data_IF_949521423181
#
_entry.id   IF_949521423181
#
_cell.length_a   1.000
_cell.length_b   1.000
_cell.length_c   1.000
_cell.angle_alpha   90.00
_cell.angle_beta   90.00
_cell.angle_gamma   90.00
#
_symmetry.space_group_name_H-M   'P 1'
#
loop_
_entity.id
_entity.type
_entity.pdbx_description
1 polymer ?
#
# COMPACT_ATOMS: atom_id res chain seq x y z
N UNK A 1 10.21 -74.55 22.09
CA UNK A 1 10.01 -73.02 21.35
C UNK A 1 10.50 -72.06 22.62
N UNK A 2 11.63 -71.65 22.34
CA UNK A 2 11.85 -70.21 23.04
C UNK A 2 11.51 -68.80 22.13
N UNK A 3 10.60 -68.23 22.79
CA UNK A 3 10.26 -66.73 21.97
C UNK A 3 11.18 -65.79 21.56
N UNK A 4 11.35 -65.04 20.51
CA UNK A 4 12.36 -64.50 20.00
C UNK A 4 12.32 -62.77 20.70
N UNK A 5 14.02 -62.82 21.41
CA UNK A 5 14.45 -61.53 21.85
C UNK A 5 14.38 -60.60 20.69
N UNK A 6 13.29 -59.63 21.22
CA UNK A 6 13.10 -58.18 20.86
C UNK A 6 14.58 -57.49 20.70
N UNK A 7 15.42 -57.01 19.81
CA UNK A 7 16.51 -56.49 20.04
C UNK A 7 16.80 -54.70 20.35
N UNK A 8 16.29 -54.28 21.49
CA UNK A 8 16.18 -52.81 21.67
C UNK A 8 17.04 -52.23 21.03
N UNK A 9 16.18 -50.86 20.60
CA UNK A 9 16.96 -50.08 19.64
C UNK A 9 17.92 -49.18 20.58
N UNK A 10 19.88 -49.33 20.23
CA UNK A 10 20.20 -49.08 21.45
C UNK A 10 20.25 -47.15 21.48
N UNK A 11 19.98 -46.82 22.78
CA UNK A 11 19.99 -45.19 22.95
C UNK A 11 20.88 -43.90 22.03
N UNK A 12 22.30 -44.62 21.51
CA UNK A 12 22.67 -44.12 20.19
C UNK A 12 22.51 -44.22 19.08
N UNK A 13 21.54 -45.25 18.68
CA UNK A 13 20.91 -45.04 17.17
C UNK A 13 19.92 -44.30 17.51
N UNK A 14 19.12 -44.05 18.90
CA UNK A 14 17.95 -43.13 18.94
C UNK A 14 18.38 -42.12 18.67
N UNK A 15 19.09 -41.51 19.82
CA UNK A 15 19.74 -40.36 19.45
C UNK A 15 19.88 -40.02 18.36
N UNK A 16 21.25 -40.64 17.55
CA UNK A 16 21.02 -40.31 15.88
C UNK A 16 20.35 -39.81 15.02
N UNK A 17 18.79 -40.94 14.96
CA UNK A 17 17.95 -41.06 14.56
C UNK A 17 17.15 -39.85 14.93
N UNK A 18 17.15 -39.21 16.48
CA UNK A 18 16.23 -37.85 16.21
C UNK A 18 17.15 -36.51 16.06
N UNK A 19 18.38 -36.76 16.28
CA UNK A 19 19.27 -35.50 15.69
C UNK A 19 19.35 -35.22 13.88
N UNK A 20 19.11 -36.67 13.48
CA UNK A 20 19.04 -36.59 11.54
C UNK A 20 17.55 -36.07 10.77
N UNK A 21 16.60 -36.33 11.87
CA UNK A 21 14.85 -36.23 11.89
C UNK A 21 14.67 -34.76 12.54
N UNK A 22 15.48 -34.02 13.07
CA UNK A 22 15.56 -32.52 13.34
C UNK A 22 16.62 -32.11 12.12
N UNK A 23 17.20 -32.56 11.44
CA UNK A 23 18.16 -31.65 10.91
C UNK A 23 17.14 -31.70 9.60
N UNK A 24 16.66 -32.99 8.67
CA UNK A 24 16.35 -33.16 8.23
C UNK A 24 14.82 -32.24 8.07
N UNK A 25 13.99 -31.77 9.37
CA UNK A 25 13.33 -30.89 9.29
C UNK A 25 14.01 -29.38 9.54
N UNK A 26 14.51 -29.33 9.60
CA UNK A 26 15.41 -27.82 9.57
C UNK A 26 16.12 -27.84 8.00
N UNK A 27 16.14 -28.33 7.62
CA UNK A 27 16.99 -28.42 5.88
C UNK A 27 15.49 -28.39 4.99
N UNK A 28 14.63 -29.31 5.58
CA UNK A 28 13.13 -28.69 4.50
C UNK A 28 12.71 -27.58 5.02
N UNK A 29 12.54 -27.22 6.25
CA UNK A 29 12.05 -25.64 6.75
C UNK A 29 13.06 -24.36 5.98
N UNK A 30 14.42 -25.35 5.77
CA UNK A 30 15.14 -23.56 4.91
C UNK A 30 14.89 -24.05 3.95
N UNK A 31 14.89 -25.06 3.01
CA UNK A 31 14.37 -25.54 1.32
C UNK A 31 13.05 -24.65 1.63
N UNK A 32 12.27 -24.40 2.15
CA UNK A 32 10.12 -24.09 1.94
C UNK A 32 10.81 -22.36 2.18
N UNK A 33 11.44 -22.47 3.12
CA UNK A 33 11.65 -20.50 3.52
C UNK A 33 12.28 -19.98 2.20
N UNK A 34 13.57 -20.34 1.09
CA UNK A 34 13.85 -20.18 0.05
C UNK A 34 13.08 -20.18 -0.98
N UNK A 35 12.13 -21.40 -0.52
CA UNK A 35 10.87 -21.38 -2.01
C UNK A 35 10.13 -19.60 -1.66
N UNK A 36 9.54 -20.08 -0.93
CA UNK A 36 8.54 -18.41 -0.47
C UNK A 36 9.33 -17.52 -0.47
N UNK A 37 10.62 -17.49 -0.19
CA UNK A 37 11.42 -16.00 -0.79
C UNK A 37 11.77 -15.71 -2.06
N UNK A 38 11.97 -16.52 -3.11
CA UNK A 38 12.24 -16.57 -3.90
C UNK A 38 11.44 -16.48 -5.16
N UNK A 39 9.82 -17.10 -4.55
CA UNK A 39 8.78 -17.15 -5.49
C UNK A 39 7.73 -16.44 -4.96
N UNK A 40 6.88 -16.44 -3.89
CA UNK A 40 5.84 -15.27 -3.31
C UNK A 40 6.01 -14.43 -2.93
N UNK A 41 7.54 -14.23 -2.33
CA UNK A 41 7.60 -13.09 -1.49
C UNK A 41 9.00 -12.18 -2.00
N UNK A 42 9.00 -12.25 -3.47
CA UNK A 42 10.66 -11.87 -4.15
C UNK A 42 9.97 -10.35 -3.80
N UNK A 43 11.13 -9.37 -3.28
CA UNK A 43 11.43 -8.32 -3.49
C UNK A 43 11.05 -7.39 -4.65
N UNK A 44 11.25 -6.12 -5.33
CA UNK A 44 11.67 -5.45 -5.94
C UNK A 44 13.38 -5.54 -6.21
N UNK A 45 13.92 -5.15 -7.31
CA UNK A 45 15.18 -4.67 -7.76
C UNK A 45 15.36 -3.92 -8.76
N UNK A 46 16.61 -3.15 -8.06
CA UNK A 46 16.97 -1.87 -8.74
C UNK A 46 18.53 -2.04 -9.14
N UNK A 47 19.05 -2.10 -10.12
CA UNK A 47 20.50 -1.83 -10.77
C UNK A 47 20.58 0.00 -10.85
N UNK A 48 20.30 0.25 -10.87
CA UNK A 48 20.65 1.73 -11.03
C UNK A 48 22.05 2.98 -10.23
N UNK A 49 22.23 3.70 -10.79
CA UNK A 49 23.09 5.19 -9.52
C UNK A 49 22.92 4.95 -8.61
N UNK A 50 23.50 5.20 -7.81
CA UNK A 50 23.39 5.86 -6.25
C UNK A 50 23.23 7.27 -6.66
N UNK A 51 21.94 7.34 -5.26
CA UNK A 51 21.43 8.75 -5.12
C UNK A 51 21.43 9.48 -4.00
N UNK A 52 20.88 10.40 -3.90
CA UNK A 52 20.42 10.74 -2.01
C UNK A 52 19.57 9.72 -1.44
N UNK A 53 18.79 8.60 -2.20
CA UNK A 53 17.86 8.11 -1.55
C UNK A 53 18.64 6.66 -1.88
N UNK A 54 18.93 6.11 -2.39
CA UNK A 54 19.61 4.90 -3.16
C UNK A 54 21.60 4.70 -2.68
N UNK A 55 21.51 3.35 -2.32
CA UNK A 55 23.23 3.56 -1.68
C UNK A 55 23.78 2.57 -2.70
N UNK A 56 23.07 2.14 -3.62
CA UNK A 56 23.97 1.49 -4.70
C UNK A 56 22.73 -0.51 -4.56
N UNK A 57 22.69 -0.56 -3.50
CA UNK A 57 21.79 -1.68 -2.93
C UNK A 57 20.02 -1.83 -2.10
N UNK A 58 20.20 -0.69 -1.21
CA UNK A 58 18.62 -0.31 -0.83
C UNK A 58 18.42 0.88 -0.98
N UNK A 59 17.21 1.61 -1.41
CA UNK A 59 16.79 2.31 -0.46
C UNK A 59 17.01 3.22 0.59
N UNK A 60 16.55 4.55 1.12
CA UNK A 60 16.20 5.06 2.30
C UNK A 60 15.39 6.20 2.46
N UNK A 61 15.62 6.99 3.53
CA UNK A 61 14.72 8.00 3.72
C UNK A 61 16.05 8.96 4.54
N UNK A 62 16.24 10.23 3.11
CA UNK A 62 17.30 11.14 3.36
C UNK A 62 17.68 11.97 4.97
N UNK A 63 16.31 11.91 5.10
CA UNK A 63 16.19 12.79 6.30
C UNK A 63 15.15 12.39 7.94
N UNK A 64 15.46 10.55 7.94
CA UNK A 64 14.98 9.55 8.68
C UNK A 64 15.67 8.37 8.81
N UNK A 65 16.25 7.93 9.65
CA UNK A 65 16.33 6.14 9.95
C UNK A 65 15.15 5.91 10.50
N UNK A 66 14.58 5.15 9.89
CA UNK A 66 13.68 3.59 10.26
C UNK A 66 14.52 2.25 10.63
N UNK A 67 13.54 1.61 11.79
CA UNK A 67 14.01 0.32 12.00
C UNK A 67 13.44 -0.57 11.49
N UNK A 68 13.95 -1.10 10.60
CA UNK A 68 13.50 -3.08 9.84
C UNK A 68 14.13 -4.16 10.62
N UNK A 69 14.56 -3.96 11.75
CA UNK A 69 15.05 -5.21 12.39
C UNK A 69 14.32 -6.10 12.28
N UNK A 70 14.47 -7.80 12.98
CA UNK A 70 13.38 -8.56 13.36
C UNK A 70 12.66 -8.06 14.64
N UNK A 71 13.34 -7.82 15.55
CA UNK A 71 12.92 -6.74 16.84
C UNK A 71 11.85 -6.22 16.90
N UNK A 72 11.70 -5.38 15.87
CA UNK A 72 10.80 -4.36 15.47
C UNK A 72 9.48 -5.10 15.09
N UNK A 73 9.47 -6.15 14.47
CA UNK A 73 8.33 -7.20 13.78
C UNK A 73 7.92 -8.05 14.76
N UNK A 74 9.33 -8.60 15.95
CA UNK A 74 8.40 -9.36 17.48
C UNK A 74 7.61 -8.19 18.12
N UNK A 75 8.33 -7.57 18.41
CA UNK A 75 7.28 -6.12 19.46
C UNK A 75 5.99 -6.19 18.87
N UNK A 76 5.94 -5.60 17.45
CA UNK A 76 4.37 -4.93 16.77
C UNK A 76 3.75 -6.49 17.14
N UNK A 77 4.31 -8.00 17.10
CA UNK A 77 3.33 -9.20 17.01
C UNK A 77 3.01 -8.99 18.07
N UNK A 78 3.73 -9.08 19.47
CA UNK A 78 3.72 -8.76 21.48
C UNK A 78 2.83 -7.98 21.56
N UNK A 79 2.68 -6.94 20.92
CA UNK A 79 1.62 -5.35 21.40
C UNK A 79 0.46 -5.81 20.34
N UNK A 80 0.15 -6.36 19.63
CA UNK A 80 -1.08 -6.64 18.73
C UNK A 80 -2.32 -7.25 19.87
N UNK A 81 -2.17 -7.43 21.00
CA UNK A 81 -2.99 -8.06 21.81
C UNK A 81 -4.31 -6.92 22.50
N UNK A 82 -3.79 -5.61 22.60
CA UNK A 82 -4.43 -4.64 22.83
C UNK A 82 -5.14 -4.08 21.59
N UNK A 83 -5.96 -4.81 20.82
CA UNK A 83 -6.59 -4.10 19.64
C UNK A 83 -7.88 -3.52 20.31
N UNK A 84 -8.17 -2.40 19.53
CA UNK A 84 -9.71 -1.67 19.59
C UNK A 84 -10.78 -2.52 19.04
N UNK A 85 -11.75 -1.83 19.52
CA UNK A 85 -12.80 -3.10 18.59
C UNK A 85 -12.83 -2.77 16.85
N UNK A 86 -13.30 -3.92 15.87
CA UNK A 86 -13.02 -3.69 14.88
C UNK A 86 -14.41 -4.66 14.25
N UNK A 87 -15.22 -4.11 13.50
CA UNK A 87 -16.30 -5.17 13.12
C UNK A 87 -16.27 -6.20 12.51
N UNK A 88 -16.36 -7.41 12.74
CA UNK A 88 -16.27 -8.51 11.92
C UNK A 88 -16.46 -8.58 10.33
N UNK A 89 -17.75 -7.72 9.81
CA UNK A 89 -17.92 -7.51 8.73
C UNK A 89 -19.08 -6.24 8.66
N UNK A 90 -18.18 -5.05 8.13
CA UNK A 90 -19.08 -4.03 8.14
C UNK A 90 -19.84 -3.96 6.50
N UNK A 91 -20.90 -3.93 6.38
CA UNK A 91 -21.18 -3.73 5.07
C UNK A 91 -21.28 -2.54 4.04
N UNK A 92 -21.00 -2.19 2.93
CA UNK A 92 -20.85 -0.83 2.63
C UNK A 92 -22.60 -0.41 2.26
N UNK A 93 -22.46 1.20 2.56
CA UNK A 93 -23.83 1.98 2.64
C UNK A 93 -23.79 2.66 1.26
N UNK A 94 -23.04 2.78 0.27
CA UNK A 94 -23.12 3.68 -0.86
C UNK A 94 -22.64 2.11 -2.10
N UNK A 95 -23.54 2.41 -3.07
CA UNK A 95 -23.41 1.57 -4.30
C UNK A 95 -22.88 2.55 -5.07
N UNK A 96 -21.67 2.42 -5.83
CA UNK A 96 -21.03 3.43 -6.78
C UNK A 96 -21.90 3.73 -7.91
N UNK A 97 -21.80 5.25 -7.74
CA UNK A 97 -22.60 5.83 -8.99
C UNK A 97 -22.15 6.59 -10.48
N UNK A 98 -21.38 5.92 -11.06
CA UNK A 98 -20.46 6.64 -11.77
C UNK A 98 -20.97 7.57 -12.83
N UNK A 99 -20.02 8.57 -13.30
CA UNK A 99 -20.25 9.67 -14.28
C UNK A 99 -20.40 8.75 -15.68
N UNK A 100 -20.74 8.66 -16.64
CA UNK A 100 -20.82 8.09 -18.19
C UNK A 100 -19.28 8.79 -18.71
N UNK A 101 -18.93 10.36 -18.19
CA UNK A 101 -17.71 10.34 -18.93
C UNK A 101 -17.22 11.91 -17.92
N UNK A 102 -15.80 11.89 -17.71
CA UNK A 102 -15.18 12.81 -16.45
C UNK A 102 -13.73 13.39 -17.77
N UNK A 103 -14.50 14.97 -17.73
CA UNK A 103 -13.59 15.65 -18.72
C UNK A 103 -13.03 16.69 -18.35
N UNK A 104 -12.23 17.67 -19.05
CA UNK A 104 -12.39 18.95 -18.76
C UNK A 104 -11.73 19.43 -17.43
N UNK A 105 -12.30 19.97 -16.52
CA UNK A 105 -12.27 20.27 -15.03
C UNK A 105 -12.82 19.46 -14.17
N UNK A 106 -13.90 18.60 -14.49
CA UNK A 106 -14.06 18.11 -13.82
C UNK A 106 -13.30 16.70 -13.24
N UNK A 107 -13.34 16.33 -11.95
CA UNK A 107 -13.05 15.10 -11.25
C UNK A 107 -14.15 13.99 -10.70
N UNK A 108 -13.41 12.66 -10.51
CA UNK A 108 -14.67 11.90 -9.87
C UNK A 108 -13.75 10.72 -9.35
N UNK A 109 -13.95 10.72 -7.74
CA UNK A 109 -13.14 9.51 -6.93
C UNK A 109 -13.58 8.79 -6.30
N UNK A 110 -13.79 7.66 -6.71
CA UNK A 110 -15.13 6.32 -5.79
C UNK A 110 -13.90 5.85 -5.21
N UNK A 111 -14.42 5.70 -3.39
CA UNK A 111 -13.21 4.69 -2.46
C UNK A 111 -13.78 3.31 -2.83
N UNK A 112 -12.94 2.71 -3.32
CA UNK A 112 -13.04 1.11 -3.59
C UNK A 112 -12.41 0.26 -2.11
N UNK A 113 -11.46 0.68 -1.55
CA UNK A 113 -11.18 -0.09 -0.52
C UNK A 113 -10.01 0.59 0.20
N UNK A 114 -9.09 0.26 1.21
CA UNK A 114 -8.09 0.84 1.92
C UNK A 114 -7.15 1.88 0.92
N UNK A 115 -6.21 1.42 0.03
CA UNK A 115 -5.57 2.95 -0.63
C UNK A 115 -5.86 2.39 -2.32
N UNK A 116 -7.15 2.01 -2.77
CA UNK A 116 -7.72 1.71 -4.09
C UNK A 116 -8.60 2.66 -4.09
N UNK A 117 -8.17 3.56 -4.76
CA UNK A 117 -9.33 4.48 -5.22
C UNK A 117 -9.46 4.32 -7.11
N UNK A 118 -10.41 4.55 -7.26
CA UNK A 118 -10.74 4.76 -8.78
C UNK A 118 -10.92 6.80 -8.67
N UNK A 119 -10.11 6.81 -9.52
CA UNK A 119 -9.78 8.48 -10.19
C UNK A 119 -9.89 8.44 -11.36
N UNK A 120 -10.99 9.56 -11.87
CA UNK A 120 -11.45 9.42 -13.12
C UNK A 120 -11.47 11.05 -13.27
N UNK A 121 -10.67 11.69 -14.25
CA UNK A 121 -10.25 12.52 -14.64
C UNK A 121 -9.52 12.37 -16.44
N UNK A 122 -9.43 13.73 -16.98
CA UNK A 122 -9.00 13.76 -18.17
C UNK A 122 -9.38 12.89 -19.03
N UNK A 123 -10.91 11.80 -19.41
CA UNK A 123 -11.15 10.91 -19.73
C UNK A 123 -10.65 9.75 -19.69
N UNK A 124 -9.52 9.93 -18.29
CA UNK A 124 -9.32 8.09 -17.93
C UNK A 124 -9.78 8.20 -16.76
N UNK A 125 -9.43 6.69 -16.73
CA UNK A 125 -10.04 5.81 -15.27
C UNK A 125 -8.42 5.60 -15.06
N UNK A 126 -8.09 5.80 -13.53
CA UNK A 126 -6.91 5.40 -13.24
C UNK A 126 -7.04 4.97 -11.66
N UNK A 127 -6.34 3.71 -11.54
CA UNK A 127 -6.15 2.85 -10.30
C UNK A 127 -5.29 3.01 -9.06
N UNK A 128 -5.50 3.25 -8.15
CA UNK A 128 -4.42 3.76 -7.17
C UNK A 128 -4.10 2.06 -6.56
N UNK A 129 -3.00 1.49 -6.23
CA UNK A 129 -2.72 0.34 -5.63
C UNK A 129 -4.07 -0.40 -5.29
N UNK A 130 -3.94 -1.75 -6.37
CA UNK A 130 -5.02 -1.74 -6.57
C UNK A 130 -5.05 -3.36 -5.71
N UNK A 131 -6.27 -3.87 -4.48
CA UNK A 131 -6.34 -4.84 -4.18
C UNK A 131 -7.79 -5.94 -4.00
N UNK A 132 -8.23 -6.80 -4.30
CA UNK A 132 -9.44 -6.97 -4.49
C UNK A 132 -9.56 -8.59 -3.31
N UNK A 133 -7.80 -8.90 -3.36
CA UNK A 133 -8.03 -10.50 -2.22
C UNK A 133 -8.32 -10.20 -0.54
N UNK A 134 -8.99 -10.62 -0.41
CA UNK A 134 -9.78 -10.95 1.02
C UNK A 134 -8.34 -10.59 1.95
N UNK A 135 -7.13 -11.51 1.98
CA UNK A 135 -5.83 -11.39 2.89
C UNK A 135 -4.83 -10.05 2.50
N UNK A 136 -4.14 -9.27 2.77
CA UNK A 136 -3.25 -8.59 2.47
C UNK A 136 -1.75 -9.69 3.25
N UNK A 137 -1.97 -10.31 2.28
CA UNK A 137 -0.46 -11.44 2.58
C UNK A 137 -0.73 -12.31 1.39
N UNK A 138 0.86 -12.93 1.12
CA UNK A 138 1.24 -13.92 -0.09
C UNK A 138 0.20 -15.15 -0.14
N UNK A 139 -0.49 -15.59 0.91
CA UNK A 139 -1.26 -16.61 1.44
C UNK A 139 -2.30 -16.07 2.24
N UNK A 140 -3.61 -17.68 1.99
CA UNK A 140 -4.42 -17.40 2.61
C UNK A 140 -4.42 -16.85 4.51
N UNK A 141 -3.91 -16.31 4.90
CA UNK A 141 -3.16 -16.31 6.12
C UNK A 141 -3.18 -15.09 6.46
N UNK A 142 -3.41 -14.81 7.75
CA UNK A 142 -2.87 -13.11 8.26
C UNK A 142 -4.38 -12.22 7.97
N UNK A 143 -4.16 -10.84 8.57
CA UNK A 143 -5.66 -9.82 8.70
C UNK A 143 -6.44 -10.00 7.04
N UNK A 144 -7.36 -10.49 7.57
CA UNK A 144 -9.00 -11.11 6.70
C UNK A 144 -9.62 -9.62 6.46
N UNK A 145 -9.62 -9.57 5.43
CA UNK A 145 -10.66 -8.15 4.83
C UNK A 145 -12.06 -8.02 5.82
N UNK A 146 -12.34 -6.95 6.32
CA UNK A 146 -13.74 -6.43 7.22
C UNK A 146 -14.66 -5.95 6.55
N UNK A 147 -14.36 -5.66 5.50
CA UNK A 147 -15.22 -4.76 4.93
C UNK A 147 -15.57 -5.51 3.26
N UNK A 148 -16.47 -5.01 2.69
CA UNK A 148 -16.41 -5.77 0.93
C UNK A 148 -15.57 -4.91 0.06
N UNK A 149 -15.61 -4.90 -0.68
CA UNK A 149 -14.68 -3.88 -2.30
C UNK A 149 -15.61 -3.08 -2.55
N UNK A 150 -15.72 -1.14 -2.82
CA UNK A 150 -16.98 -0.61 -3.18
C UNK A 150 -17.26 -0.53 -4.29
N UNK A 151 -16.56 -1.29 -5.40
CA UNK A 151 -16.49 -1.65 -7.04
C UNK A 151 -16.21 -3.07 -6.86
N UNK A 152 -17.90 -3.82 -7.74
CA UNK A 152 -17.39 -5.27 -7.58
C UNK A 152 -16.32 -5.18 -9.06
N UNK A 153 -15.38 -6.45 -8.66
CA UNK A 153 -14.66 -6.99 -9.88
C UNK A 153 -15.63 -6.14 -11.57
N UNK A 154 -16.56 -7.19 -11.53
CA UNK A 154 -17.91 -6.83 -13.10
C UNK A 154 -18.08 -5.75 -13.03
N UNK A 155 -17.93 -5.10 -12.32
CA UNK A 155 -18.37 -3.56 -12.34
C UNK A 155 -17.56 -2.23 -12.49
N UNK A 156 -16.15 -2.73 -12.35
CA UNK A 156 -15.14 -1.73 -12.33
C UNK A 156 -15.04 -1.28 -13.60
N UNK A 157 -14.97 -0.55 -14.41
CA UNK A 157 -14.78 0.11 -15.56
C UNK A 157 -13.34 -0.46 -16.51
N UNK A 158 -13.19 -0.34 -17.40
CA UNK A 158 -12.32 -0.42 -18.15
C UNK A 158 -10.97 0.46 -17.59
N UNK A 159 -9.66 0.07 -17.18
CA UNK A 159 -8.62 1.01 -16.66
C UNK A 159 -7.26 1.27 -17.32
N UNK A 160 -7.22 2.57 -17.67
CA UNK A 160 -5.88 3.07 -18.38
C UNK A 160 -4.83 3.21 -17.62
N UNK A 161 -4.65 3.62 -16.83
CA UNK A 161 -3.58 3.88 -15.61
C UNK A 161 -3.45 2.98 -14.16
N UNK A 162 -2.94 2.62 -13.99
CA UNK A 162 -2.52 1.88 -12.77
C UNK A 162 -1.34 1.98 -12.31
N UNK A 163 -1.78 2.82 -11.13
CA UNK A 163 -0.75 3.71 -10.14
C UNK A 163 -0.53 2.79 -8.67
N UNK A 164 0.72 2.53 -8.71
CA UNK A 164 1.19 1.71 -7.66
C UNK A 164 2.55 2.04 -6.53
N UNK A 165 1.92 2.58 -5.83
CA UNK A 165 2.81 3.47 -4.60
C UNK A 165 3.91 2.72 -3.91
N UNK A 166 3.85 1.70 -3.83
CA UNK A 166 5.09 0.59 -3.54
C UNK A 166 4.66 -0.71 -3.06
N UNK A 167 5.65 -1.97 -2.25
CA UNK A 167 5.04 -2.79 -2.74
C UNK A 167 4.56 -4.29 -1.44
N UNK A 168 4.42 -3.27 -0.56
CA UNK A 168 3.69 -3.98 0.37
C UNK A 168 2.59 -4.68 0.42
N UNK A 169 1.95 -5.92 0.87
CA UNK A 169 0.91 -6.55 0.63
C UNK A 169 -0.37 -6.59 0.04
N UNK A 170 -0.82 -5.02 0.81
CA UNK A 170 -2.01 -4.18 0.69
C UNK A 170 -2.34 -3.13 -0.20
N UNK A 171 -1.24 -2.86 -0.86
CA UNK A 171 -0.71 -1.95 -2.17
C UNK A 171 -0.55 -2.62 -3.33
N UNK A 172 0.30 -4.08 -3.43
CA UNK A 172 1.09 -4.76 -4.35
C UNK A 172 0.18 -6.27 -4.46
N UNK A 173 -0.79 -6.39 -4.52
CA UNK A 173 -1.82 -7.83 -4.75
C UNK A 173 -1.96 -8.47 -5.93
N UNK A 174 -0.78 -9.29 -5.98
CA UNK A 174 -0.64 -10.25 -7.45
C UNK A 174 -1.70 -10.85 -7.86
N UNK A 175 -3.05 -11.35 -6.88
CA UNK A 175 -3.81 -11.92 -7.67
C UNK A 175 -4.62 -10.48 -8.41
N UNK A 176 -4.75 -9.70 -7.76
CA UNK A 176 -5.48 -8.31 -8.53
C UNK A 176 -5.09 -7.73 -9.82
N UNK A 177 -3.49 -7.65 -9.76
CA UNK A 177 -2.48 -7.35 -10.67
C UNK A 177 -2.90 -8.00 -12.05
N UNK A 178 -2.63 -9.60 -11.75
CA UNK A 178 -2.51 -10.46 -13.17
C UNK A 178 -3.69 -10.34 -13.28
N UNK A 179 -5.13 -9.78 -12.56
CA UNK A 179 -6.45 -9.88 -13.55
C UNK A 179 -6.40 -8.64 -14.06
N UNK A 180 -6.01 -7.66 -13.71
CA UNK A 180 -6.31 -6.26 -13.82
C UNK A 180 -5.36 -6.43 -16.03
N UNK A 181 -4.19 -6.97 -15.65
CA UNK A 181 -3.52 -7.00 -16.52
C UNK A 181 -4.32 -7.76 -17.87
N UNK A 182 -4.35 -8.82 -17.40
CA UNK A 182 -5.31 -9.48 -18.55
C UNK A 182 -6.44 -8.81 -19.18
N UNK A 183 -7.21 -7.93 -18.43
CA UNK A 183 -8.35 -7.73 -18.74
C UNK A 183 -8.54 -6.31 -19.37
N UNK A 184 -7.56 -5.54 -18.77
CA UNK A 184 -7.46 -4.26 -19.41
C UNK A 184 -6.00 -4.00 -19.92
N UNK A 185 -4.61 -4.54 -19.46
CA UNK A 185 -3.47 -4.25 -19.69
C UNK A 185 -2.76 -2.55 -19.46
N UNK A 186 -3.51 -1.99 -18.27
CA UNK A 186 -3.51 -0.54 -18.41
C UNK A 186 -2.23 -0.42 -18.12
N UNK A 187 -1.82 1.30 -18.76
CA UNK A 187 -0.50 1.61 -18.22
C UNK A 187 0.02 1.46 -16.90
N UNK A 188 1.16 1.02 -16.32
CA UNK A 188 1.35 0.86 -14.69
C UNK A 188 2.68 1.82 -14.40
N UNK A 189 2.20 2.79 -13.26
CA UNK A 189 3.39 3.55 -13.19
C UNK A 189 3.72 3.39 -11.65
N UNK A 190 4.67 3.07 -11.67
CA UNK A 190 5.53 2.54 -10.05
C UNK A 190 6.64 3.25 -9.93
N UNK A 191 7.22 3.14 -8.65
CA UNK A 191 8.41 3.31 -8.23
C UNK A 191 9.65 2.72 -8.69
N UNK A 192 10.77 3.31 -8.57
CA UNK A 192 12.06 2.21 -8.91
C UNK A 192 12.33 0.85 -8.41
N UNK A 193 12.60 -0.34 -8.72
CA UNK A 193 12.75 -1.38 -8.23
C UNK A 193 11.28 -2.26 -8.31
N UNK A 194 10.01 -1.83 -8.97
CA UNK A 194 8.73 -2.61 -9.02
C UNK A 194 8.99 -3.18 -10.28
N UNK A 195 9.03 -2.32 -11.57
CA UNK A 195 8.88 -2.99 -12.88
C UNK A 195 9.02 -4.43 -12.48
N UNK A 196 10.66 -4.69 -12.38
CA UNK A 196 11.41 -6.03 -11.95
C UNK A 196 10.14 -6.56 -11.78
N UNK A 197 9.47 -6.55 -10.39
CA UNK A 197 8.50 -7.46 -9.42
C UNK A 197 7.41 -7.68 -10.41
N UNK A 198 6.71 -6.50 -11.17
CA UNK A 198 5.79 -6.88 -12.09
C UNK A 198 5.90 -7.72 -13.11
N UNK A 199 6.95 -7.62 -14.09
CA UNK A 199 6.97 -8.26 -14.86
C UNK A 199 7.44 -9.93 -14.57
N UNK A 200 8.08 -9.97 -13.20
CA UNK A 200 7.58 -11.54 -12.41
C UNK A 200 6.72 -12.11 -11.99
N UNK A 201 5.77 -11.58 -11.46
CA UNK A 201 4.82 -12.06 -11.42
C UNK A 201 3.90 -12.01 -12.44
N UNK A 202 3.42 -11.22 -13.26
CA UNK A 202 2.55 -11.51 -14.39
C UNK A 202 3.16 -11.78 -15.72
N UNK A 203 4.56 -12.40 -15.04
CA UNK A 203 5.05 -13.70 -16.75
C UNK A 203 5.00 -12.92 -17.52
N UNK A 204 5.18 -12.02 -18.17
CA UNK A 204 5.20 -10.76 -18.92
C UNK A 204 5.86 -9.27 -18.62
N UNK A 205 6.09 -8.80 -19.97
CA UNK A 205 6.40 -7.44 -19.93
C UNK A 205 5.33 -6.41 -19.87
N UNK A 206 5.18 -5.92 -18.98
CA UNK A 206 3.44 -5.11 -19.03
C UNK A 206 4.05 -3.51 -19.56
N UNK A 207 2.77 -2.80 -19.67
CA UNK A 207 3.00 -1.62 -20.09
C UNK A 207 3.70 -0.86 -19.07
N UNK A 208 5.11 -0.32 -18.43
CA UNK A 208 4.81 0.39 -17.47
C UNK A 208 6.25 0.94 -17.76
N UNK A 209 6.00 2.36 -16.97
CA UNK A 209 6.77 3.39 -16.76
C UNK A 209 7.15 3.19 -15.09
N UNK A 210 8.51 3.24 -14.82
CA UNK A 210 9.10 3.37 -13.94
C UNK A 210 10.19 4.39 -13.52
N UNK A 211 9.90 4.88 -12.38
CA UNK A 211 10.25 6.66 -12.12
C UNK A 211 10.83 6.58 -10.90
N UNK A 212 11.84 7.50 -11.10
CA UNK A 212 12.11 7.97 -9.31
C UNK A 212 11.29 9.29 -8.91
N UNK A 213 11.22 9.83 -7.83
CA UNK A 213 10.85 10.77 -6.73
C UNK A 213 11.28 11.95 -7.87
N UNK A 214 10.32 12.92 -8.06
CA UNK A 214 10.24 13.84 -8.82
C UNK A 214 9.82 14.00 -10.63
N UNK A 215 10.22 12.80 -10.91
CA UNK A 215 10.16 12.14 -12.30
C UNK A 215 8.61 12.06 -12.96
N UNK A 216 8.49 12.42 -13.93
CA UNK A 216 7.11 12.66 -14.38
C UNK A 216 6.50 12.24 -15.85
N UNK A 217 5.97 11.19 -15.88
CA UNK A 217 5.24 10.36 -16.57
C UNK A 217 4.04 11.17 -17.40
N UNK A 218 4.33 11.69 -19.15
CA UNK A 218 3.17 12.05 -19.42
C UNK A 218 2.21 11.07 -20.42
N UNK A 219 0.86 10.96 -19.97
CA UNK A 219 0.22 9.87 -20.19
C UNK A 219 -1.28 10.58 -21.76
N UNK A 220 -1.19 11.75 -21.72
CA UNK A 220 -2.13 12.30 -22.61
C UNK A 220 -1.66 13.62 -23.09
N UNK A 221 -2.16 13.99 -23.98
CA UNK A 221 -2.13 15.67 -24.40
C UNK A 221 -2.40 16.57 -23.04
N UNK A 222 -3.00 15.93 -21.85
CA UNK A 222 -3.64 16.81 -20.86
C UNK A 222 -3.75 16.07 -19.37
N UNK A 223 -2.81 15.39 -19.70
CA UNK A 223 -2.61 14.42 -18.15
C UNK A 223 -0.86 13.98 -18.14
N UNK A 224 -0.60 14.68 -16.71
CA UNK A 224 1.06 13.91 -16.61
C UNK A 224 1.03 13.78 -14.91
N UNK A 225 1.92 12.51 -14.75
CA UNK A 225 2.18 11.80 -13.80
C UNK A 225 2.95 12.02 -12.96
N UNK A 226 3.41 12.51 -11.88
CA UNK A 226 4.64 12.88 -10.79
C UNK A 226 4.72 12.14 -9.59
N UNK A 227 5.98 11.27 -10.11
CA UNK A 227 6.41 10.60 -8.86
C UNK A 227 6.48 11.22 -7.23
N UNK A 228 6.07 11.70 -6.24
CA UNK A 228 6.39 12.41 -5.19
C UNK A 228 7.18 11.86 -4.07
N UNK A 229 8.17 12.39 -3.22
CA UNK A 229 8.89 11.57 -2.43
C UNK A 229 7.39 11.27 -0.85
N UNK A 230 7.76 10.04 -0.32
CA UNK A 230 6.84 9.50 1.06
C UNK A 230 7.73 9.34 2.31
N UNK A 231 7.47 9.73 3.37
CA UNK A 231 8.88 8.40 4.47
C UNK A 231 7.39 7.13 4.56
N UNK A 232 8.10 6.46 3.89
CA UNK A 232 7.68 5.35 3.84
C UNK A 232 9.08 4.04 3.50
N UNK A 233 8.96 3.02 3.67
CA UNK A 233 9.84 1.70 3.67
C UNK A 233 8.64 0.33 2.14
N UNK A 234 10.02 -0.31 2.35
CA UNK A 234 9.41 -1.47 1.15
C UNK A 234 9.99 -3.15 1.65
N UNK A 235 8.99 -3.39 1.79
CA UNK A 235 9.28 -5.17 1.89
C UNK A 235 7.85 -5.90 1.63
N UNK A 236 9.10 -7.27 1.26
CA UNK A 236 8.43 -8.60 1.03
C UNK A 236 8.44 -9.50 1.42
N UNK A 237 9.75 -9.68 1.97
CA UNK A 237 9.90 -10.60 2.89
C UNK A 237 10.61 -10.62 4.34
N UNK A 238 10.00 -11.56 5.25
CA UNK A 238 10.48 -11.25 6.95
C UNK A 238 12.15 -11.04 6.85
N UNK A 239 13.16 -11.31 6.29
CA UNK A 239 14.35 -11.26 6.34
C UNK A 239 15.01 -9.48 6.33
N UNK A 240 15.58 -8.97 6.75
CA UNK A 240 16.01 -7.18 6.71
C UNK A 240 16.79 -6.93 5.87
N UNK A 241 17.65 -8.44 4.45
CA UNK A 241 17.84 -8.29 3.37
C UNK A 241 17.05 -7.78 2.65
N UNK A 242 15.75 -8.42 2.08
CA UNK A 242 14.49 -7.81 1.83
C UNK A 242 14.02 -6.47 1.61
N UNK A 243 14.34 -6.14 2.69
CA UNK A 243 13.79 -4.35 2.92
C UNK A 243 14.06 -3.51 2.13
N UNK A 244 13.48 -2.58 1.44
CA UNK A 244 13.98 -1.48 0.66
C UNK A 244 14.68 -1.50 -0.85
N UNK A 245 14.32 -2.51 -1.11
CA UNK A 245 14.69 -3.29 -2.75
C UNK A 245 14.20 -2.33 -4.16
N UNK A 246 13.05 -1.75 -3.50
CA UNK A 246 12.45 -1.26 -4.22
C UNK A 246 12.04 0.24 -3.62
N UNK A 247 11.50 1.58 -4.46
CA UNK A 247 11.29 2.74 -3.95
C UNK A 247 10.11 2.76 -3.87
N UNK A 248 9.44 3.73 -2.51
CA UNK A 248 7.97 3.92 -2.46
C UNK A 248 8.07 5.53 -2.61
N UNK A 249 6.64 5.84 -3.06
CA UNK A 249 6.20 7.31 -3.92
C UNK A 249 4.64 7.53 -3.51
N UNK A 250 4.58 8.50 -3.70
CA UNK A 250 3.12 9.59 -3.66
C UNK A 250 3.23 9.80 -5.52
N UNK A 251 2.21 10.26 -5.71
CA UNK A 251 1.78 10.32 -7.09
C UNK A 251 0.65 11.94 -7.07
N UNK A 252 1.90 12.65 -8.03
CA UNK A 252 0.23 13.91 -8.40
C UNK A 252 0.01 14.05 -9.89
N UNK A 253 -1.04 14.26 -9.92
CA UNK A 253 -1.48 13.38 -10.92
C UNK A 253 -1.94 15.06 -11.46
N UNK A 254 -1.61 15.66 -12.76
CA UNK A 254 -1.72 17.33 -12.97
C UNK A 254 -2.28 17.27 -14.79
N UNK A 255 -3.89 17.91 -14.32
CA UNK A 255 -4.17 17.80 -15.47
C UNK A 255 -4.16 19.69 -15.92
N UNK A 256 -3.94 19.50 -17.17
CA UNK A 256 -3.64 21.33 -18.11
C UNK A 256 -4.96 21.79 -18.03
N UNK A 257 -5.52 22.62 -17.16
CA UNK A 257 -6.28 23.23 -16.97
C UNK A 257 -7.28 22.87 -16.08
N UNK A 258 -6.95 22.27 -15.23
CA UNK A 258 -7.80 21.05 -14.64
C UNK A 258 -7.47 20.26 -13.62
N UNK A 259 -8.00 19.53 -12.88
CA UNK A 259 -7.58 19.36 -11.57
C UNK A 259 -6.15 18.53 -11.42
N UNK A 260 -5.45 19.54 -10.40
CA UNK A 260 -4.64 18.86 -9.25
C UNK A 260 -5.04 17.68 -8.07
N UNK A 261 -4.76 16.47 -8.32
CA UNK A 261 -4.61 15.31 -7.62
C UNK A 261 -3.61 14.70 -6.83
N UNK A 262 -3.66 14.62 -5.68
CA UNK A 262 -2.20 14.33 -5.11
C UNK A 262 -2.86 12.84 -4.48
N UNK A 263 -2.36 11.80 -4.51
CA UNK A 263 -2.38 10.81 -3.51
C UNK A 263 -0.90 10.00 -3.12
N UNK A 264 -1.36 10.34 -1.97
CA UNK A 264 0.22 10.24 -1.13
C UNK A 264 0.80 9.14 -0.73
N UNK A 265 0.15 7.40 -1.35
CA UNK A 265 0.33 6.15 -1.21
C UNK A 265 0.69 6.32 0.40
N UNK A 266 1.44 5.46 1.00
CA UNK A 266 1.31 4.97 2.31
C UNK A 266 2.72 6.15 3.11
N UNK A 267 2.64 7.05 4.12
CA UNK A 267 3.85 7.67 4.60
C UNK A 267 3.56 8.23 6.15
N UNK A 268 4.26 8.41 6.52
CA UNK A 268 4.95 8.67 8.08
C UNK A 268 4.63 11.01 8.15
N UNK A 269 4.34 11.34 9.19
CA UNK A 269 4.39 12.85 8.93
C UNK A 269 5.95 13.17 8.41
N UNK A 270 6.02 14.32 7.66
CA UNK A 270 7.41 14.78 7.17
C UNK A 270 6.93 15.88 6.39
N UNK A 271 8.05 16.58 5.71
CA UNK A 271 8.52 17.96 5.58
C UNK A 271 8.05 17.86 4.03
N UNK A 272 7.79 16.86 3.50
CA UNK A 272 7.55 16.39 1.90
C UNK A 272 6.48 17.12 1.20
N UNK A 273 5.04 17.08 2.29
CA UNK A 273 4.02 17.65 2.15
C UNK A 273 4.35 19.22 1.31
N UNK A 274 4.82 19.97 2.24
CA UNK A 274 5.27 21.56 1.82
C UNK A 274 5.96 21.57 0.59
N UNK A 275 7.18 20.41 0.08
CA UNK A 275 7.83 20.42 -0.92
C UNK A 275 7.32 20.38 -2.11
N UNK A 276 5.98 18.85 -1.78
CA UNK A 276 4.91 18.93 -3.04
C UNK A 276 4.21 20.59 -3.23
N UNK A 277 3.90 20.80 -2.10
CA UNK A 277 3.09 21.68 -2.70
C UNK A 277 3.96 22.94 -3.37
N UNK A 278 5.63 23.49 -3.01
CA UNK A 278 5.78 24.36 -3.81
C UNK A 278 6.12 23.75 -4.86
N UNK A 279 6.78 23.03 -5.46
CA UNK A 279 7.26 22.46 -6.76
C UNK A 279 5.78 22.43 -7.95
N UNK A 280 5.07 21.71 -7.04
CA UNK A 280 3.98 21.38 -7.66
C UNK A 280 2.66 22.20 -8.15
N UNK A 281 2.72 23.11 -6.73
CA UNK A 281 1.46 23.66 -6.53
C UNK A 281 0.88 23.13 -6.17
N UNK A 282 -0.68 23.64 -5.19
CA UNK A 282 -1.56 23.42 -3.78
C UNK A 282 -2.43 22.14 -4.93
N UNK A 283 -2.84 21.12 -4.58
CA UNK A 283 -3.32 19.98 -4.83
C UNK A 283 -4.99 20.73 -4.76
N UNK A 284 -5.95 20.23 -5.41
CA UNK A 284 -7.50 20.36 -5.54
C UNK A 284 -8.17 19.52 -4.97
N UNK A 285 -7.23 18.07 -4.92
CA UNK A 285 -8.01 16.70 -3.77
C UNK A 285 -6.67 16.32 -3.69
N UNK A 286 -6.52 16.22 -2.28
CA UNK A 286 -6.04 15.44 -1.48
C UNK A 286 -5.83 14.01 -1.28
N UNK A 287 -5.40 12.90 -1.52
CA UNK A 287 -5.78 11.57 -0.88
C UNK A 287 -4.94 11.45 0.04
N UNK A 288 -5.21 11.20 1.18
CA UNK A 288 -4.53 11.34 2.03
C UNK A 288 -4.44 9.95 3.58
N UNK A 289 -3.18 9.01 3.98
CA UNK A 289 -3.79 8.16 4.68
C UNK A 289 -4.24 8.36 5.73
N UNK A 290 -4.82 7.61 6.55
CA UNK A 290 -5.32 7.85 8.13
C UNK A 290 -5.24 6.52 9.15
N UNK A 291 -4.73 5.56 8.91
CA UNK A 291 -4.82 4.25 9.34
C UNK A 291 -3.19 3.45 9.31
N UNK A 292 -3.47 2.58 10.41
CA UNK A 292 -2.31 2.15 10.94
C UNK A 292 -0.98 2.65 11.77
N UNK A 293 -1.87 3.11 12.88
CA UNK A 293 -0.85 4.39 13.68
C UNK A 293 -1.04 3.84 15.15
N UNK A 294 -1.46 2.63 15.38
CA UNK A 294 -1.11 2.12 16.95
C UNK A 294 -0.52 0.62 16.99
N UNK A 295 0.00 0.63 17.80
CA UNK A 295 0.83 1.42 18.93
C UNK A 295 1.66 2.35 18.35
N UNK A 296 2.25 3.61 18.70
CA UNK A 296 2.52 4.76 18.89
C UNK A 296 3.42 4.78 17.84
N UNK A 297 4.78 3.83 17.98
CA UNK A 297 5.73 3.98 17.45
C UNK A 297 5.63 3.41 16.04
N UNK A 298 4.40 2.41 15.54
CA UNK A 298 4.23 2.98 14.17
C UNK A 298 4.28 3.83 13.39
N UNK A 299 3.47 5.30 14.22
CA UNK A 299 3.76 6.84 13.27
C UNK A 299 4.76 6.86 12.93
N UNK A 300 5.70 6.40 12.94
CA UNK A 300 7.13 6.49 12.64
C UNK A 300 7.20 6.00 10.87
N UNK A 301 6.29 5.30 10.49
CA UNK A 301 5.72 4.88 8.95
C UNK A 301 4.25 5.02 8.24
N UNK A 302 3.98 5.82 9.08
CA UNK A 302 2.41 5.93 9.03
C UNK A 302 1.66 6.99 9.69
N UNK A 303 1.01 7.60 9.12
CA UNK A 303 0.21 9.28 9.54
C UNK A 303 -1.19 8.36 10.58
N UNK A 304 -0.90 9.27 11.54
CA UNK A 304 -2.62 9.32 12.05
C UNK A 304 -3.62 10.33 11.52
N UNK A 305 -4.14 10.59 12.21
CA UNK A 305 -5.83 11.26 11.68
C UNK A 305 -5.16 12.76 11.66
N UNK A 306 -4.40 13.10 12.77
CA UNK A 306 -3.86 14.35 13.26
C UNK A 306 -2.50 14.54 12.22
N UNK A 307 -1.64 14.03 11.57
CA UNK A 307 -0.65 14.14 11.22
C UNK A 307 -1.07 14.31 9.39
N UNK A 308 -2.04 13.53 9.40
CA UNK A 308 -2.88 14.24 8.05
C UNK A 308 -3.63 15.09 8.05
N UNK A 309 -4.37 15.46 8.95
CA UNK A 309 -4.50 17.08 9.11
C UNK A 309 -3.63 18.10 8.80
N UNK A 310 -2.38 17.86 9.94
CA UNK A 310 -1.22 18.94 9.12
C UNK A 310 -0.75 18.55 7.66
N UNK A 311 -0.80 17.29 7.13
CA UNK A 311 -0.53 16.98 6.07
C UNK A 311 -1.49 18.17 5.00
N UNK A 312 -2.48 17.57 4.87
CA UNK A 312 -3.24 19.05 4.55
C UNK A 312 -3.24 20.14 4.48
N UNK A 313 -2.83 20.93 5.46
CA UNK A 313 -2.96 21.91 5.93
C UNK A 313 -1.38 22.57 4.98
N UNK A 314 -0.02 21.57 4.99
CA UNK A 314 1.11 21.80 4.97
C UNK A 314 0.96 21.93 2.93
N UNK A 315 0.29 20.66 2.48
CA UNK A 315 0.20 20.90 1.13
C UNK A 315 -1.09 22.28 0.58
N UNK A 316 -1.74 22.90 1.64
CA UNK A 316 -2.63 23.38 1.35
C UNK A 316 -4.16 23.09 0.09
N UNK A 317 -3.85 22.01 0.20
CA UNK A 317 -5.17 20.93 -0.41
C UNK A 317 -6.60 22.16 -0.46
N UNK A 318 -7.16 22.33 -1.66
CA UNK A 318 -8.63 22.26 -1.33
C UNK A 318 -9.51 21.57 -0.77
N UNK A 319 -9.36 20.18 -1.09
CA UNK A 319 -9.89 18.95 0.00
C UNK A 319 -9.22 17.86 0.17
N UNK A 320 -9.35 17.49 1.54
CA UNK A 320 -8.94 16.43 1.56
C UNK A 320 -10.02 14.96 1.26
N UNK A 321 -9.66 13.42 1.55
CA UNK A 321 -10.47 12.35 1.27
C UNK A 321 -9.26 11.39 1.89
N UNK A 322 -9.81 10.81 2.74
CA UNK A 322 -9.12 9.61 3.61
C UNK A 322 -8.90 8.53 2.58
N UNK A 323 -8.27 7.72 3.28
CA UNK A 323 -7.42 6.57 2.70
C UNK A 323 -7.08 5.61 3.81
N UNK A 324 -6.47 4.75 3.53
CA UNK A 324 -5.86 3.57 3.75
C UNK A 324 -6.44 3.29 5.63
N UNK A 325 -7.47 3.06 5.64
CA UNK A 325 -8.08 2.86 6.74
C UNK A 325 -9.65 1.48 6.03
N UNK A 326 -10.11 1.39 7.81
CA UNK A 326 -11.75 0.86 7.03
C UNK A 326 -11.67 -0.74 6.49
N UNK A 327 -10.43 -1.38 5.98
CA UNK A 327 -10.87 -2.11 5.21
C UNK A 327 -10.28 -3.89 5.86
N UNK A 328 -8.95 -3.65 6.60
CA UNK A 328 -8.46 -4.51 7.64
C UNK A 328 -7.90 -3.96 8.79
N UNK A 329 -8.11 -4.73 9.41
CA UNK A 329 -7.51 -4.36 10.99
C UNK A 329 -5.75 -4.66 10.83
N UNK A 330 -4.58 -3.55 10.42
CA UNK A 330 -3.68 -4.07 10.10
C UNK A 330 -2.58 -3.48 11.13
N UNK A 331 -3.56 -2.64 12.27
CA UNK A 331 -2.46 -2.36 13.80
C UNK A 331 -3.67 -2.44 14.83
N UNK A 332 -3.61 -1.77 15.92
CA UNK A 332 -4.18 -1.76 16.73
C UNK A 332 -5.53 -0.97 17.45
N UNK A 333 -5.61 0.51 16.49
CA UNK A 333 -6.59 0.83 16.15
C UNK A 333 -8.09 0.53 15.89
N UNK A 334 -9.20 1.19 16.47
CA UNK A 334 -10.40 0.74 16.24
C UNK A 334 -10.83 1.35 15.02
N UNK A 335 -12.00 0.88 14.65
CA UNK A 335 -12.35 1.06 13.20
C UNK A 335 -13.19 2.73 13.78
N UNK A 336 -14.19 3.02 14.35
CA UNK A 336 -14.72 4.02 14.87
C UNK A 336 -13.84 5.08 15.72
N UNK A 337 -12.67 4.64 15.90
CA UNK A 337 -11.65 5.25 17.23
C UNK A 337 -10.82 6.14 16.25
N UNK A 338 -10.48 5.76 14.53
CA UNK A 338 -9.87 6.32 13.70
C UNK A 338 -10.67 7.42 12.97
N UNK A 339 -12.24 7.00 12.91
CA UNK A 339 -13.15 8.19 12.18
C UNK A 339 -13.47 9.51 13.05
N UNK A 340 -12.99 9.01 14.85
CA UNK A 340 -13.40 9.86 15.73
C UNK A 340 -12.47 11.03 15.83
N UNK A 341 -10.94 9.71 15.93
CA UNK A 341 -9.34 10.93 15.92
C UNK A 341 -9.81 11.73 14.41
N UNK A 342 -9.67 11.92 13.47
CA UNK A 342 -9.90 12.36 12.57
C UNK A 342 -10.89 13.91 12.59
N UNK A 343 -12.16 13.49 13.11
CA UNK A 343 -13.06 14.40 13.81
C UNK A 343 -12.35 15.25 14.77
N UNK A 344 -11.62 14.77 15.62
CA UNK A 344 -11.33 15.67 16.84
C UNK A 344 -9.94 16.58 16.13
N UNK A 345 -9.14 15.92 15.23
CA UNK A 345 -8.28 16.89 14.93
C UNK A 345 -8.62 17.45 14.17
N UNK A 346 -9.83 17.40 13.02
CA UNK A 346 -10.57 18.39 12.59
C UNK A 346 -11.24 19.87 13.08
N UNK A 347 -11.76 19.47 14.31
CA UNK A 347 -11.67 20.53 15.38
C UNK A 347 -10.90 21.06 15.85
N UNK A 348 -9.69 20.42 16.57
CA UNK A 348 -8.87 21.29 16.93
C UNK A 348 -8.44 21.94 16.09
N UNK A 349 -7.94 21.88 14.68
CA UNK A 349 -7.33 22.65 14.03
C UNK A 349 -8.21 23.88 13.31
N UNK A 350 -9.41 23.81 13.69
CA UNK A 350 -10.29 24.89 13.58
C UNK A 350 -10.91 24.49 11.75
N UNK A 351 -10.74 23.26 11.64
CA UNK A 351 -11.21 22.83 10.15
C UNK A 351 -12.47 22.42 9.63
N UNK A 352 -13.43 22.53 8.75
CA UNK A 352 -14.78 22.47 8.79
C UNK A 352 -14.73 20.88 7.98
N UNK A 353 -15.38 19.71 8.65
CA UNK A 353 -15.51 18.26 8.31
C UNK A 353 -15.33 18.16 6.75
N UNK A 354 -16.44 19.05 6.04
CA UNK A 354 -16.54 19.43 4.54
C UNK A 354 -15.12 19.16 4.16
N UNK A 355 -14.06 20.02 4.38
CA UNK A 355 -12.29 20.33 4.00
C UNK A 355 -11.85 18.84 3.52
N UNK A 356 -12.47 18.00 4.83
CA UNK A 356 -11.70 16.69 4.94
C UNK A 356 -12.50 15.43 5.08
N UNK A 357 -13.17 14.86 3.98
CA UNK A 357 -13.92 13.54 4.23
C UNK A 357 -13.06 12.19 4.27
N UNK A 358 -13.73 11.31 5.00
CA UNK A 358 -13.83 9.88 5.27
C UNK A 358 -14.78 8.74 4.56
N UNK A 359 -14.60 8.80 3.15
CA UNK A 359 -15.66 8.11 2.28
C UNK A 359 -15.60 6.85 2.82
N UNK A 360 -17.13 6.26 2.92
CA UNK A 360 -17.53 5.04 2.80
C UNK A 360 -16.78 4.30 1.44
N UNK A 361 -16.31 2.75 1.49
CA UNK A 361 -16.44 1.90 0.09
C UNK A 361 -17.78 1.93 -0.36
N UNK A 362 -17.51 2.80 -2.27
CA UNK A 362 -18.75 2.60 -2.78
C UNK A 362 -19.10 3.86 -3.02
N UNK A 363 -18.63 5.29 -1.68
CA UNK A 363 -18.73 6.40 -1.61
C UNK A 363 -17.83 7.24 -3.29
N UNK A 364 -18.77 7.76 -4.08
CA UNK A 364 -18.59 8.55 -5.15
C UNK A 364 -18.26 10.05 -5.07
N UNK A 365 -16.84 10.65 -4.71
CA UNK A 365 -16.73 12.28 -4.71
C UNK A 365 -16.78 12.99 -5.99
N UNK A 366 -17.15 13.71 -6.17
CA UNK A 366 -16.90 14.86 -7.28
C UNK A 366 -16.75 16.21 -7.35
N UNK A 367 -16.28 16.67 -8.36
CA UNK A 367 -15.75 17.97 -8.16
C UNK A 367 -15.52 18.88 -9.40
N UNK A 368 -15.37 20.32 -9.77
CA UNK A 368 -14.68 20.79 -10.81
C UNK A 368 -13.85 21.91 -9.94
N UNK A 369 -12.93 21.91 -11.06
CA UNK A 369 -12.15 23.20 -10.50
C UNK A 369 -12.21 24.52 -11.38
N UNK A 370 -12.49 25.28 -10.71
CA UNK A 370 -12.78 26.85 -11.35
C UNK A 370 -12.04 27.05 -12.41
#
# INVERSE_FOLDING_TARGET
MKAPQRKGISRRRFIKGLAGGLAGLTAAGWGLDRLLAHTLCRPGEWHGPITDHFDGVHFFNPTVSLDYSTSAAVRWLSERSEKGHYPEVKNNQHTPQLATEVTGRDWEITMVNHSTLLIRCAGLNILTDPIWSDYTSPVSVGPKRKRPVGIAWDELPHIDVCLISHDHYDHFDVPTLRRLFKRDNPLFIVPLGLRSLLSYHLEAEPRCEEKDWWESVRINSRLSVVLTPALHWSKRYRDAASANKSLWCGFSLLVDGGPHIYFAGDTARCNWFSEIRHRLGAPHVALLPIGMYKPEWIRKNHTNPADAVEAFLQLQAGQAIACHFGTWQLANEGYEETLKDLADALQQASIVPSSFLAPDNGQTLRGSVS
#
